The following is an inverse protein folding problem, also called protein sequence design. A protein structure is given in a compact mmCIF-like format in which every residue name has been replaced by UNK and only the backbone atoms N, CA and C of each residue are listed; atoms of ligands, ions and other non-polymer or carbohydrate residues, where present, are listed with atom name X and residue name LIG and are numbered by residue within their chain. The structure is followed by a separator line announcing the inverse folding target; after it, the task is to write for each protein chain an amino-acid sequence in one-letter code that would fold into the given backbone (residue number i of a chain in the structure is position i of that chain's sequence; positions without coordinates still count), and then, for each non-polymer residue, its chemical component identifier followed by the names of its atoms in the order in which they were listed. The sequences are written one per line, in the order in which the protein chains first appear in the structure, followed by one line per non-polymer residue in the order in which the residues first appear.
data_IF_776833962602
#
_entry.id   IF_776833962602
#
_cell.length_a   1.000
_cell.length_b   1.000
_cell.length_c   1.000
_cell.angle_alpha   90.00
_cell.angle_beta   90.00
_cell.angle_gamma   90.00
#
_symmetry.space_group_name_H-M   'P 1'
#
loop_
_entity.id
_entity.type
_entity.pdbx_description
1 polymer ?
#
# COMPACT_ATOMS: atom_id res chain seq x y z
N UNK A 1 13.38 11.18 2.23
CA UNK A 1 12.57 12.53 2.70
C UNK A 1 11.74 11.49 3.79
N UNK A 2 11.56 11.53 5.35
CA UNK A 2 11.10 11.40 5.89
C UNK A 2 9.34 11.29 5.54
N UNK A 3 8.64 9.90 5.96
CA UNK A 3 7.12 9.76 5.01
C UNK A 3 7.03 9.70 3.91
N UNK A 4 8.23 9.22 2.79
CA UNK A 4 8.45 9.02 1.32
C UNK A 4 8.11 7.35 0.99
N UNK A 5 6.81 7.67 0.13
CA UNK A 5 6.12 6.55 0.12
C UNK A 5 7.04 5.67 -1.23
N UNK A 6 7.11 4.60 -0.65
CA UNK A 6 8.26 4.01 -1.83
C UNK A 6 7.87 2.43 -2.41
N UNK A 7 7.26 2.62 -3.91
CA UNK A 7 6.48 1.81 -4.50
C UNK A 7 7.48 0.55 -4.86
N UNK A 8 7.60 -0.38 -4.99
CA UNK A 8 8.20 -1.85 -6.39
C UNK A 8 7.30 -2.13 -6.94
N UNK A 9 7.79 -1.68 -8.69
CA UNK A 9 6.62 -1.79 -9.16
C UNK A 9 6.60 -3.39 -10.14
N UNK A 10 5.55 -4.23 -10.25
CA UNK A 10 5.01 -4.94 -11.18
C UNK A 10 3.58 -4.22 -11.20
N UNK A 11 3.41 -4.52 -12.97
CA UNK A 11 2.12 -4.13 -13.32
C UNK A 11 0.89 -4.70 -12.48
N UNK A 12 -0.35 -4.52 -12.23
CA UNK A 12 -1.37 -5.04 -11.39
C UNK A 12 -2.33 -4.67 -10.84
N UNK A 13 -3.50 -4.66 -10.95
CA UNK A 13 -4.52 -4.58 -10.49
C UNK A 13 -4.86 -4.46 -9.17
N UNK A 14 -4.18 -5.26 -8.06
CA UNK A 14 -3.84 -5.14 -6.85
C UNK A 14 -2.43 -3.85 -5.96
N UNK A 15 -2.89 -3.42 -5.30
CA UNK A 15 -1.72 -2.96 -4.35
C UNK A 15 -1.77 -3.53 -2.73
N UNK A 16 -0.75 -4.16 -2.46
CA UNK A 16 -0.46 -4.79 -1.45
C UNK A 16 0.77 -2.87 -0.52
N UNK A 17 0.06 -2.38 0.91
CA UNK A 17 0.74 -1.42 1.20
C UNK A 17 0.84 -2.00 2.97
N UNK A 18 2.48 -1.62 2.97
CA UNK A 18 2.92 -2.13 4.10
C UNK A 18 3.57 -1.07 4.66
N UNK A 19 4.17 -1.42 6.07
CA UNK A 19 4.93 -0.50 6.48
C UNK A 19 6.25 -1.30 7.44
N UNK A 20 7.00 -0.69 8.21
CA UNK A 20 7.93 -1.38 8.96
C UNK A 20 8.46 -3.06 8.42
N UNK A 21 8.97 -3.77 9.53
CA UNK A 21 9.38 -4.91 9.10
C UNK A 21 8.65 -6.08 8.08
N UNK A 22 7.04 -5.66 7.96
CA UNK A 22 6.32 -6.22 7.28
C UNK A 22 6.18 -6.03 5.80
N UNK A 23 7.00 -4.98 5.05
CA UNK A 23 7.44 -4.98 3.70
C UNK A 23 8.31 -5.79 3.07
N UNK A 24 9.13 -7.05 3.96
CA UNK A 24 9.82 -8.12 2.98
C UNK A 24 8.69 -9.13 3.18
N UNK A 25 8.14 -9.12 4.37
CA UNK A 25 6.86 -10.84 3.50
C UNK A 25 5.82 -9.93 2.86
N UNK A 26 5.71 -9.10 2.82
CA UNK A 26 4.71 -8.36 1.28
C UNK A 26 5.57 -8.64 0.34
N UNK A 27 6.69 -8.37 -0.04
CA UNK A 27 7.90 -8.54 -1.34
C UNK A 27 7.68 -10.01 -1.46
N UNK A 28 7.80 -10.84 -0.37
CA UNK A 28 7.98 -12.35 -1.05
C UNK A 28 6.51 -12.76 -1.32
N UNK A 29 5.54 -12.56 -0.51
CA UNK A 29 4.42 -12.99 -1.09
C UNK A 29 4.04 -12.66 -2.27
N UNK A 30 3.67 -11.26 -2.70
CA UNK A 30 3.76 -10.71 -4.05
C UNK A 30 4.73 -11.61 -4.96
N UNK A 31 5.87 -12.17 -4.37
CA UNK A 31 6.52 -12.56 -5.57
C UNK A 31 5.79 -14.40 -5.66
N UNK A 32 5.55 -14.62 -4.48
CA UNK A 32 4.24 -15.97 -4.96
C UNK A 32 3.12 -15.91 -5.33
N UNK A 33 2.44 -14.57 -5.59
CA UNK A 33 1.32 -14.59 -6.38
C UNK A 33 1.91 -14.35 -7.74
N UNK A 34 2.86 -14.00 -8.26
CA UNK A 34 3.11 -13.89 -9.52
C UNK A 34 3.60 -15.66 -10.32
N UNK A 35 3.81 -15.97 -9.11
CA UNK A 35 3.89 -17.66 -9.89
C UNK A 35 2.81 -18.31 -10.44
N UNK A 36 1.27 -17.73 -9.32
CA UNK A 36 0.31 -17.92 -9.89
C UNK A 36 -0.34 -17.08 -10.98
N UNK A 37 0.47 -16.53 -11.47
CA UNK A 37 0.20 -15.03 -12.25
C UNK A 37 -0.73 -13.85 -11.77
N UNK A 38 -0.89 -14.04 -10.60
CA UNK A 38 -1.50 -12.26 -10.04
C UNK A 38 -0.45 -11.60 -9.60
N UNK A 39 -0.09 -10.81 -9.95
CA UNK A 39 0.59 -9.45 -10.32
C UNK A 39 0.22 -8.69 -8.89
N UNK A 40 0.65 -8.10 -7.90
CA UNK A 40 0.63 -7.15 -7.20
C UNK A 40 1.59 -5.96 -7.05
N UNK A 41 1.24 -5.04 -7.28
CA UNK A 41 2.29 -4.15 -7.05
C UNK A 41 2.09 -3.59 -5.20
N UNK A 42 3.63 -3.61 -4.99
CA UNK A 42 4.37 -3.26 -3.32
C UNK A 42 4.08 -1.91 -3.04
N UNK A 43 3.65 -0.91 -1.86
CA UNK A 43 3.78 -0.20 -1.55
C UNK A 43 4.14 -0.01 -0.24
N UNK A 44 5.11 0.54 -0.07
CA UNK A 44 6.31 1.01 0.99
C UNK A 44 4.90 2.16 1.49
N UNK A 45 4.82 2.34 2.82
CA UNK A 45 4.32 3.59 3.66
C UNK A 45 5.53 3.65 5.51
N UNK A 46 6.90 4.31 4.94
CA UNK A 46 7.72 3.94 6.34
C UNK A 46 6.98 4.71 7.41
N UNK A 47 6.11 5.57 7.66
CA UNK A 47 5.79 6.52 8.39
C UNK A 47 4.18 6.62 8.26
N UNK A 48 3.45 6.48 9.09
CA UNK A 48 2.05 7.23 9.75
C UNK A 48 1.69 8.55 9.49
N UNK A 49 2.79 8.61 10.57
CA UNK A 49 3.09 10.46 10.48
C UNK A 49 4.67 10.80 10.71
N UNK A 50 5.35 11.50 9.76
CA UNK A 50 4.64 12.26 8.62
C UNK A 50 4.53 11.21 7.45
N UNK A 51 3.36 11.05 6.26
CA UNK A 51 3.27 10.73 5.36
C UNK A 51 3.08 11.17 4.10
N UNK A 52 3.12 11.10 3.16
CA UNK A 52 3.44 11.90 1.68
C UNK A 52 2.20 11.37 1.25
N UNK A 53 0.89 11.75 1.58
CA UNK A 53 -0.10 11.09 1.02
C UNK A 53 -0.42 11.26 -0.37
N UNK A 54 -0.22 12.12 -1.15
CA UNK A 54 -0.26 12.93 -2.60
C UNK A 54 0.53 11.63 -3.04
N UNK A 55 1.80 11.20 -2.73
CA UNK A 55 2.65 10.25 -3.19
C UNK A 55 1.73 8.52 -3.16
N UNK A 56 1.20 8.55 -1.88
CA UNK A 56 0.37 7.31 -1.88
C UNK A 56 -1.35 7.52 -2.39
N UNK A 57 -1.32 8.33 -2.67
CA UNK A 57 -3.30 8.62 -3.46
C UNK A 57 -2.75 7.98 -4.97
N UNK A 58 -1.32 8.92 -5.36
CA UNK A 58 -0.88 8.00 -6.78
C UNK A 58 -0.62 6.80 -6.90
N UNK A 59 -0.15 6.05 -6.12
CA UNK A 59 0.32 4.70 -5.80
C UNK A 59 -1.04 3.93 -6.10
N UNK A 60 -1.49 4.14 -5.67
CA UNK A 60 -3.41 3.67 -5.36
C UNK A 60 -4.31 3.80 -6.27
N UNK A 61 -4.12 4.68 -6.86
CA UNK A 61 -4.54 5.00 -8.27
C UNK A 61 -5.02 3.73 -9.33
N UNK A 62 -6.32 3.55 -9.99
CA UNK A 62 -6.62 2.55 -11.24
C UNK A 62 -6.03 0.87 -10.44
N UNK A 63 -6.38 0.64 -9.14
CA UNK A 63 -6.73 -0.30 -8.62
C UNK A 63 -8.11 -1.03 -8.35
N UNK A 64 -7.97 -2.26 -8.48
CA UNK A 64 -9.17 -3.02 -7.97
C UNK A 64 -9.50 -3.35 -6.83
N UNK A 65 -8.52 -3.40 -6.04
CA UNK A 65 -8.02 -3.61 -4.49
C UNK A 65 -6.71 -3.25 -3.90
N UNK A 66 -7.19 -3.13 -2.92
CA UNK A 66 -6.15 -2.38 -2.18
C UNK A 66 -6.14 -3.43 -0.59
N UNK A 67 -5.00 -4.06 -0.29
CA UNK A 67 -4.56 -4.96 0.72
C UNK A 67 -3.71 -4.45 1.96
N UNK A 68 -3.92 -3.75 3.05
CA UNK A 68 -2.83 -3.20 3.85
C UNK A 68 -2.37 -4.34 4.83
N UNK A 69 -1.04 -4.03 5.16
CA UNK A 69 -0.40 -5.39 5.85
C UNK A 69 0.71 -4.34 7.32
N UNK A 70 0.11 -4.18 8.35
CA UNK A 70 1.12 -3.52 9.50
C UNK A 70 0.86 -4.40 10.81
N UNK A 71 2.02 -4.06 11.39
CA UNK A 71 2.10 -4.67 12.81
C UNK A 71 2.26 -4.15 13.92
N UNK A 72 1.45 -3.06 13.90
CA UNK A 72 1.26 -1.69 15.04
C UNK A 72 0.30 -1.42 15.57
N UNK A 73 -0.54 -1.15 15.04
CA UNK A 73 -1.96 -0.23 15.73
C UNK A 73 -2.85 -0.27 14.56
N UNK A 74 -3.86 -1.55 14.55
CA UNK A 74 -5.16 -1.21 13.78
C UNK A 74 -6.09 -0.10 13.64
N UNK A 75 -6.14 0.88 14.63
CA UNK A 75 -6.94 1.73 15.64
C UNK A 75 -6.38 3.35 15.01
N UNK A 76 -6.41 3.72 13.60
CA UNK A 76 -5.83 4.89 13.34
C UNK A 76 -4.62 4.55 12.51
N UNK A 77 -3.92 3.61 12.32
CA UNK A 77 -2.42 3.46 11.77
C UNK A 77 -2.80 3.03 9.88
N UNK A 78 -2.08 2.23 9.80
CA UNK A 78 -1.98 1.84 7.66
C UNK A 78 -2.99 1.95 6.99
N UNK A 79 -3.90 1.15 8.04
CA UNK A 79 -5.50 0.65 7.32
C UNK A 79 -6.29 1.78 6.91
N UNK A 80 -6.21 2.35 8.35
CA UNK A 80 -7.28 3.88 8.55
C UNK A 80 -6.38 5.02 7.38
N UNK A 81 -5.12 5.06 7.96
CA UNK A 81 -4.03 6.74 6.73
C UNK A 81 -4.69 6.08 5.34
N UNK A 82 -4.43 5.04 4.56
CA UNK A 82 -4.93 4.61 3.54
C UNK A 82 -6.80 4.87 3.21
N UNK A 83 -7.85 4.51 3.70
CA UNK A 83 -9.15 4.48 3.79
C UNK A 83 -8.99 6.13 3.76
N UNK A 84 -8.36 7.19 4.77
CA UNK A 84 -8.42 8.45 4.75
C UNK A 84 -7.92 9.19 3.08
N UNK A 85 -6.74 8.65 2.91
CA UNK A 85 -6.24 9.04 1.48
C UNK A 85 -7.04 8.57 0.30
N UNK A 86 -7.55 7.53 -0.18
CA UNK A 86 -8.90 7.30 -0.92
C UNK A 86 -9.95 7.77 -0.98
N UNK A 87 -10.63 8.38 0.15
CA UNK A 87 -11.81 8.83 0.42
C UNK A 87 -12.02 10.57 0.43
N UNK A 88 -10.56 10.87 0.94
CA UNK A 88 -10.51 12.40 0.17
C UNK A 88 -9.95 12.23 -0.96
N UNK A 89 -9.23 11.37 -1.58
CA UNK A 89 -9.22 12.22 -2.93
C UNK A 89 -9.99 11.70 -4.06
N UNK A 90 -11.21 11.35 -3.56
CA UNK A 90 -12.65 10.60 -4.27
C UNK A 90 -12.25 9.41 -4.87
N UNK A 91 -10.98 8.57 -4.24
CA UNK A 91 -10.83 7.50 -5.00
C UNK A 91 -11.51 6.01 -4.82
N UNK A 92 -12.31 5.95 -4.26
CA UNK A 92 -13.21 4.98 -3.89
C UNK A 92 -12.93 3.68 -4.50
N UNK A 93 -12.51 2.67 -4.35
CA UNK A 93 -12.57 1.12 -4.84
C UNK A 93 -13.55 0.66 -4.99
N UNK A 94 -14.55 0.06 -6.14
CA UNK A 94 -15.48 -0.65 -6.25
C UNK A 94 -15.08 -1.92 -5.31
#
# INVERSE_FOLDING_TARGET
MPGAVITCAKAGILRWVATGSTVHEIVDAAELLAEQGIEAKVVSVPSIRPCDTQALLAALQGCRAVITVEEHNVNGGLGSLVAEVLAEGGAGIP
#
